data_IF_420718574399
#
_entry.id   IF_420718574399
#
_cell.length_a   1.000
_cell.length_b   1.000
_cell.length_c   1.000
_cell.angle_alpha   90.00
_cell.angle_beta   90.00
_cell.angle_gamma   90.00
#
_symmetry.space_group_name_H-M   'P 1'
#
loop_
_entity.id
_entity.type
_entity.pdbx_description
1 polymer ?
#
# COMPACT_ATOMS: atom_id res chain seq x y z
N UNK A 1 13.71 3.67 44.66
CA UNK A 1 13.26 2.54 43.47
C UNK A 1 12.81 3.63 42.24
N UNK A 2 13.54 3.35 41.22
CA UNK A 2 13.57 4.33 40.13
C UNK A 2 12.62 3.10 39.41
N UNK A 3 11.24 3.54 38.68
CA UNK A 3 10.70 2.63 37.71
C UNK A 3 11.76 2.71 36.64
N UNK A 4 12.15 1.32 35.84
CA UNK A 4 12.83 1.46 34.62
C UNK A 4 12.54 2.75 33.81
N UNK A 5 13.55 3.63 33.17
CA UNK A 5 12.79 4.20 32.05
C UNK A 5 12.99 3.10 30.45
N UNK A 6 11.82 2.11 30.31
CA UNK A 6 11.40 1.82 29.14
C UNK A 6 11.66 2.97 28.44
N UNK A 7 12.38 3.23 27.47
CA UNK A 7 11.64 4.18 26.30
C UNK A 7 10.32 3.33 25.43
N UNK A 8 9.39 3.82 25.84
CA UNK A 8 8.90 4.22 25.27
C UNK A 8 8.65 4.40 24.00
N UNK A 9 9.34 3.14 23.16
CA UNK A 9 9.84 3.28 21.43
C UNK A 9 7.95 4.30 21.21
N UNK A 10 8.45 5.62 20.74
CA UNK A 10 7.55 5.98 19.93
C UNK A 10 6.77 5.55 18.59
N UNK A 11 7.06 4.41 18.39
CA UNK A 11 6.69 3.52 17.13
C UNK A 11 5.20 3.33 16.91
N UNK A 12 3.90 4.46 17.41
CA UNK A 12 2.59 3.64 16.70
C UNK A 12 3.09 4.20 15.67
N UNK A 13 3.46 4.65 15.02
CA UNK A 13 3.22 5.56 13.68
C UNK A 13 4.27 5.40 12.97
N UNK A 14 4.98 3.92 12.73
CA UNK A 14 6.21 3.84 11.45
C UNK A 14 6.39 4.02 10.44
N UNK A 15 4.96 4.30 9.87
CA UNK A 15 3.99 4.32 8.36
C UNK A 15 3.99 5.70 8.53
N UNK A 16 3.76 7.03 9.02
CA UNK A 16 4.10 8.13 8.39
C UNK A 16 4.89 8.71 8.13
N UNK A 17 5.89 8.04 7.17
CA UNK A 17 6.84 8.70 6.36
C UNK A 17 5.90 9.35 5.25
N UNK A 18 6.26 10.69 4.56
CA UNK A 18 5.46 11.02 3.62
C UNK A 18 6.92 10.02 2.54
N UNK A 19 5.99 9.35 1.67
CA UNK A 19 6.37 8.56 0.63
C UNK A 19 6.49 9.30 -0.87
N UNK A 20 5.99 10.78 -0.56
CA UNK A 20 5.94 11.45 -1.83
C UNK A 20 7.50 11.42 -2.42
N UNK A 21 7.70 11.01 -3.58
CA UNK A 21 8.51 10.97 -4.57
C UNK A 21 9.52 9.50 -4.66
N UNK A 22 9.08 8.54 -3.46
CA UNK A 22 10.16 7.59 -2.59
C UNK A 22 10.00 6.51 -3.83
N UNK A 23 11.06 5.65 -3.72
CA UNK A 23 10.57 4.65 -4.62
C UNK A 23 10.63 3.33 -3.69
N UNK A 24 9.34 3.15 -4.15
CA UNK A 24 8.97 1.58 -3.67
C UNK A 24 8.58 0.31 -4.07
N UNK A 25 9.02 -0.71 -3.53
CA UNK A 25 9.00 -2.18 -4.11
C UNK A 25 7.60 -2.76 -2.81
N UNK A 26 7.18 -3.86 -3.42
CA UNK A 26 5.80 -4.17 -3.02
C UNK A 26 5.35 -5.93 -3.74
N UNK A 27 4.66 -6.87 -3.18
CA UNK A 27 4.66 -8.02 -3.68
C UNK A 27 3.02 -8.18 -2.65
N UNK A 28 2.25 -8.55 -3.78
CA UNK A 28 0.55 -8.51 -3.62
C UNK A 28 0.68 -9.80 -2.63
N UNK A 29 -0.33 -10.32 -2.00
CA UNK A 29 -0.40 -11.09 -0.69
C UNK A 29 -2.33 -11.78 -1.92
N UNK A 30 -2.21 -12.95 -2.74
CA UNK A 30 -3.35 -13.41 -3.15
C UNK A 30 -4.09 -14.08 -1.81
N UNK A 31 -5.85 -13.70 -2.05
CA UNK A 31 -6.58 -14.26 -1.62
C UNK A 31 -6.70 -15.31 -1.27
N UNK A 32 -6.57 -16.47 -2.58
CA UNK A 32 -6.66 -17.53 -2.96
C UNK A 32 -5.40 -18.00 -4.04
N UNK A 33 -4.98 -19.24 -3.72
CA UNK A 33 -3.60 -19.70 -4.76
C UNK A 33 -2.47 -19.56 -4.63
N UNK A 34 -1.67 -19.38 -5.69
CA UNK A 34 -0.03 -18.77 -5.43
C UNK A 34 0.11 -17.95 -6.88
N UNK A 35 -0.79 -17.52 -6.72
CA UNK A 35 0.09 -16.67 -8.10
C UNK A 35 0.01 -14.54 -7.24
N UNK A 36 1.27 -14.12 -7.79
CA UNK A 36 1.13 -13.28 -6.97
C UNK A 36 2.01 -11.78 -7.82
N UNK A 37 1.74 -10.70 -7.70
CA UNK A 37 2.81 -9.72 -8.50
C UNK A 37 3.82 -9.15 -7.42
N UNK A 38 4.69 -9.21 -8.22
CA UNK A 38 5.87 -8.22 -7.56
C UNK A 38 6.17 -7.28 -8.14
N UNK A 39 6.32 -5.73 -7.78
CA UNK A 39 5.95 -4.81 -8.25
C UNK A 39 7.22 -3.46 -7.45
N UNK A 40 7.72 -2.19 -8.89
CA UNK A 40 8.65 -1.73 -7.89
C UNK A 40 7.97 -0.27 -8.89
N UNK A 41 8.28 0.94 -8.34
CA UNK A 41 7.19 2.12 -8.84
C UNK A 41 8.06 3.57 -7.56
N UNK A 42 7.35 4.61 -8.19
CA UNK A 42 7.66 5.85 -7.37
C UNK A 42 6.27 5.53 -6.71
N UNK A 43 6.71 6.55 -5.60
CA UNK A 43 4.75 6.81 -4.39
C UNK A 43 4.67 8.07 -4.85
N UNK A 44 3.88 8.63 -5.11
CA UNK A 44 2.99 10.21 -5.27
C UNK A 44 2.17 10.27 -4.29
N UNK A 45 2.18 11.12 -3.52
CA UNK A 45 0.60 12.02 -3.24
C UNK A 45 -0.19 11.97 -4.12
N UNK A 46 -1.48 11.59 -4.02
CA UNK A 46 -2.67 11.52 -4.90
C UNK A 46 -3.45 12.97 -4.62
N UNK A 47 -3.90 13.36 -5.02
CA UNK A 47 -4.74 14.59 -5.62
C UNK A 47 -6.14 13.95 -4.99
N UNK A 48 -6.54 12.73 -4.76
CA UNK A 48 -7.74 12.46 -4.87
C UNK A 48 -7.94 11.96 -3.15
N UNK A 49 -9.24 11.54 -2.86
CA UNK A 49 -9.26 11.10 -1.00
C UNK A 49 -9.96 10.26 -1.15
N UNK A 50 -9.91 8.96 -0.31
CA UNK A 50 -10.19 7.71 0.02
C UNK A 50 -11.85 7.52 -0.35
N UNK A 51 -12.68 8.62 0.05
CA UNK A 51 -13.68 9.01 -0.66
C UNK A 51 -14.31 8.52 -1.70
N UNK A 52 -13.53 8.73 -2.65
CA UNK A 52 -14.13 8.60 -4.19
C UNK A 52 -13.40 6.97 -4.43
N UNK A 53 -12.79 6.09 -3.37
CA UNK A 53 -12.51 4.88 -4.02
C UNK A 53 -13.64 4.07 -2.58
N UNK A 54 -14.37 4.71 -1.72
CA UNK A 54 -14.80 3.78 -0.64
C UNK A 54 -15.59 2.74 -0.88
N UNK A 55 -16.68 2.76 -1.61
CA UNK A 55 -17.18 1.48 -2.33
C UNK A 55 -16.51 0.70 -2.73
N UNK A 56 -15.44 0.58 -3.47
CA UNK A 56 -14.27 -0.11 -4.61
C UNK A 56 -13.92 -1.16 -2.83
N UNK A 57 -13.22 0.12 -1.67
CA UNK A 57 -12.51 -0.69 -0.83
C UNK A 57 -13.64 -1.32 0.11
N UNK A 58 -14.29 -0.70 0.17
CA UNK A 58 -15.37 -1.45 1.54
C UNK A 58 -15.82 -2.72 0.59
N UNK A 59 -16.29 -2.98 -0.75
CA UNK A 59 -16.58 -4.17 -1.44
C UNK A 59 -15.44 -5.24 -1.40
N UNK A 60 -14.11 -4.70 -0.87
CA UNK A 60 -13.03 -5.62 -0.83
C UNK A 60 -12.61 -6.39 0.17
N UNK A 61 -12.78 -5.14 1.21
CA UNK A 61 -12.59 -4.98 2.72
C UNK A 61 -13.50 -4.77 3.72
N UNK A 62 -14.45 -5.39 3.74
CA UNK A 62 -15.89 -4.85 4.18
C UNK A 62 -15.17 -4.03 6.06
N UNK A 63 -14.51 -4.12 6.50
CA UNK A 63 -13.80 -4.00 7.90
C UNK A 63 -13.68 -2.69 7.37
N UNK A 64 -13.09 -1.98 6.64
CA UNK A 64 -12.45 -0.95 6.21
C UNK A 64 -13.61 0.34 6.24
N UNK A 65 -15.36 0.27 6.05
CA UNK A 65 -16.05 1.11 6.41
C UNK A 65 -15.72 1.88 7.45
N UNK A 66 -15.77 1.41 8.72
CA UNK A 66 -15.97 2.35 10.01
C UNK A 66 -14.92 3.11 10.22
N UNK A 67 -13.54 2.50 9.52
CA UNK A 67 -11.90 3.09 9.65
C UNK A 67 -12.40 4.59 8.42
N UNK A 68 -12.98 4.24 7.42
CA UNK A 68 -13.65 5.35 6.69
C UNK A 68 -13.83 6.68 6.73
N UNK A 69 -15.80 6.55 7.59
CA UNK A 69 -16.00 7.09 8.02
C UNK A 69 -15.55 7.62 9.36
N UNK A 70 -15.32 7.34 10.32
CA UNK A 70 -14.56 7.93 11.04
C UNK A 70 -13.14 8.87 11.09
N UNK A 71 -12.11 8.65 10.02
CA UNK A 71 -10.93 9.03 9.81
C UNK A 71 -10.62 9.18 8.45
N UNK A 72 -11.71 9.25 7.78
CA UNK A 72 -11.12 9.60 6.16
C UNK A 72 -10.57 10.97 5.79
N UNK A 73 -10.92 11.66 6.02
CA UNK A 73 -10.27 13.24 6.00
C UNK A 73 -9.09 13.20 6.79
N UNK A 74 -8.71 12.31 7.57
CA UNK A 74 -7.28 12.52 7.97
C UNK A 74 -6.37 11.29 7.47
N UNK A 75 -6.68 10.34 6.28
CA UNK A 75 -5.83 9.35 5.97
C UNK A 75 -5.56 10.35 4.26
N UNK A 76 -3.93 10.48 4.13
CA UNK A 76 -3.31 10.74 2.78
C UNK A 76 -3.03 9.79 1.96
N UNK A 77 -4.19 9.95 0.96
CA UNK A 77 -3.62 8.78 -0.29
C UNK A 77 -2.39 9.19 -1.24
N UNK A 78 -1.75 7.61 -0.90
CA UNK A 78 -0.39 7.47 -2.24
C UNK A 78 -0.89 7.15 -2.97
N UNK A 79 -0.95 6.79 -4.43
CA UNK A 79 -0.54 6.39 -5.76
C UNK A 79 0.88 6.10 -6.34
N UNK A 80 1.29 4.65 -6.67
CA UNK A 80 2.58 4.08 -7.15
C UNK A 80 2.68 4.02 -8.50
N UNK A 81 3.01 4.84 -9.38
CA UNK A 81 3.46 4.66 -10.96
C UNK A 81 4.48 3.91 -10.65
N UNK A 82 4.40 2.89 -11.47
CA UNK A 82 5.12 1.05 -11.70
C UNK A 82 5.68 1.43 -12.52
N UNK A 83 7.10 0.87 -12.50
CA UNK A 83 8.26 0.89 -13.75
C UNK A 83 8.58 -0.24 -13.85
N UNK A 84 8.34 -1.33 -13.40
CA UNK A 84 8.52 -2.79 -13.20
C UNK A 84 7.32 -3.31 -12.67
N UNK A 85 6.77 -4.92 -13.30
CA UNK A 85 5.62 -5.34 -12.46
C UNK A 85 6.20 -7.09 -13.36
N UNK A 86 6.28 -8.21 -11.86
CA UNK A 86 6.62 -9.52 -12.20
C UNK A 86 5.29 -9.80 -11.95
N UNK A 87 4.38 -10.62 -12.94
CA UNK A 87 3.98 -11.36 -12.16
C UNK A 87 4.51 -12.78 -11.86
N UNK A 88 4.09 -14.10 -10.84
CA UNK A 88 4.50 -15.23 -10.83
C UNK A 88 3.92 -15.91 -10.22
N UNK A 89 3.81 -17.15 -10.66
CA UNK A 89 2.20 -18.24 -10.28
C UNK A 89 2.26 -19.61 -11.48
N UNK A 90 2.19 -20.96 -10.67
CA UNK A 90 2.48 -22.38 -10.98
C UNK A 90 2.69 -22.14 -12.20
N UNK A 91 4.42 -22.81 -11.99
CA UNK A 91 4.67 -23.07 -13.53
C UNK A 91 6.35 -22.16 -14.34
N UNK A 92 6.79 -21.46 -13.37
CA UNK A 92 8.16 -20.45 -13.89
C UNK A 92 8.18 -19.79 -14.73
N UNK A 93 7.32 -19.22 -15.19
CA UNK A 93 7.05 -18.02 -16.13
C UNK A 93 6.87 -16.68 -15.79
N UNK A 94 8.23 -16.35 -15.66
CA UNK A 94 8.08 -14.88 -15.38
C UNK A 94 7.75 -14.30 -16.51
N UNK A 95 6.14 -13.71 -16.39
CA UNK A 95 5.71 -12.56 -17.39
C UNK A 95 6.27 -11.23 -17.08
N UNK A 96 7.51 -10.20 -17.36
CA UNK A 96 7.71 -8.68 -17.36
C UNK A 96 6.94 -8.09 -17.91
N UNK A 97 5.74 -7.19 -17.14
CA UNK A 97 5.52 -6.56 -17.93
C UNK A 97 6.22 -4.92 -17.80
N UNK A 98 6.55 -4.38 -18.92
CA UNK A 98 7.18 -2.87 -18.58
C UNK A 98 6.00 -2.13 -19.15
N UNK A 99 5.87 -1.29 -18.31
CA UNK A 99 4.52 0.00 -18.66
C UNK A 99 5.87 1.05 -19.45
N UNK A 100 5.40 0.93 -20.68
CA UNK A 100 6.37 2.18 -21.25
C UNK A 100 5.03 3.71 -21.41
N UNK A 101 5.11 4.71 -20.59
CA UNK A 101 4.75 5.56 -20.92
C UNK A 101 4.49 6.10 -22.62
N UNK A 102 3.09 6.45 -22.73
CA UNK A 102 2.26 6.83 -24.46
C UNK A 102 3.08 8.56 -24.07
#
# INVERSE_FOLDING_TARGET
MGQPDLPYSTAPFLFLRDMANSQVAFITIPSSGNEYVKAKGIAQKSTKTIFGFADQLIAKVPGCKETIEYVGESLILFEVRLHAICQAGTGDKLQIISLHKN
#
